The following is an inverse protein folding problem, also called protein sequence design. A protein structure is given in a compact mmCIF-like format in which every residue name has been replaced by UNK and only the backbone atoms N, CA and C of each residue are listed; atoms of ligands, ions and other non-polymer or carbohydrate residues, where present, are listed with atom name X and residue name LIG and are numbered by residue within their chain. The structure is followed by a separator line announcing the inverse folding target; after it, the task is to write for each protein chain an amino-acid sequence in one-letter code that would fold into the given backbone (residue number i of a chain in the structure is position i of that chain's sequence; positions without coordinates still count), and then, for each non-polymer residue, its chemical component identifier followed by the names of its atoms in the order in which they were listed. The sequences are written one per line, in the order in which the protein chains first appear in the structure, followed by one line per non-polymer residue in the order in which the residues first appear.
data_IF_635480013176
#
_entry.id   IF_635480013176
#
_cell.length_a   1.000
_cell.length_b   1.000
_cell.length_c   1.000
_cell.angle_alpha   90.00
_cell.angle_beta   90.00
_cell.angle_gamma   90.00
#
_symmetry.space_group_name_H-M   'P 1'
#
loop_
_entity.id
_entity.type
_entity.pdbx_description
1 polymer ?
#
# COMPACT_ATOMS: atom_id res chain seq x y z
N UNK A 1 -17.61 -33.24 -12.84
CA UNK A 1 -17.11 -31.84 -13.31
C UNK A 1 -16.04 -31.68 -12.32
N UNK A 2 -14.64 -31.93 -11.83
CA UNK A 2 -14.01 -31.55 -10.98
C UNK A 2 -14.04 -30.14 -10.42
N UNK A 3 -14.54 -29.96 -9.68
CA UNK A 3 -14.41 -28.46 -8.48
C UNK A 3 -13.34 -28.04 -8.68
N UNK A 4 -12.70 -27.36 -9.95
CA UNK A 4 -11.56 -26.07 -10.01
C UNK A 4 -12.01 -25.14 -8.77
N UNK A 5 -10.71 -25.51 -7.66
CA UNK A 5 -10.79 -24.55 -6.72
C UNK A 5 -10.44 -23.29 -7.60
N UNK A 6 -11.49 -22.31 -7.26
CA UNK A 6 -11.22 -20.31 -8.40
C UNK A 6 -9.91 -20.23 -7.37
N UNK A 7 -9.04 -19.44 -8.29
CA UNK A 7 -8.17 -19.02 -7.67
C UNK A 7 -8.52 -17.59 -6.84
N UNK A 8 -7.61 -17.61 -6.18
CA UNK A 8 -7.66 -16.42 -4.91
C UNK A 8 -7.76 -15.01 -5.38
N UNK A 9 -8.73 -14.39 -4.89
CA UNK A 9 -8.59 -12.91 -5.48
C UNK A 9 -7.17 -12.07 -5.15
N UNK A 10 -7.46 -10.84 -5.33
CA UNK A 10 -6.14 -10.17 -5.46
C UNK A 10 -4.72 -9.96 -6.04
N UNK A 11 -3.49 -9.40 -5.63
CA UNK A 11 -2.34 -9.79 -6.04
C UNK A 11 -1.87 -11.25 -6.52
N UNK A 12 -0.90 -11.47 -7.59
CA UNK A 12 -0.59 -12.41 -7.80
C UNK A 12 0.40 -13.09 -6.77
N UNK A 13 0.86 -14.15 -5.69
CA UNK A 13 1.57 -14.60 -5.17
C UNK A 13 2.91 -14.47 -6.11
N UNK A 14 3.44 -14.46 -4.94
CA UNK A 14 5.92 -14.55 -5.51
C UNK A 14 6.12 -15.60 -6.39
N UNK A 15 5.30 -16.92 -6.39
CA UNK A 15 5.27 -17.95 -7.25
C UNK A 15 4.52 -18.18 -8.78
N UNK A 16 3.10 -16.95 -8.87
CA UNK A 16 2.76 -17.34 -9.78
C UNK A 16 3.32 -16.46 -10.82
N UNK A 17 4.17 -15.36 -9.72
CA UNK A 17 4.85 -13.88 -11.10
C UNK A 17 6.28 -14.47 -11.75
N UNK A 18 7.17 -15.22 -10.53
CA UNK A 18 8.37 -16.02 -11.27
C UNK A 18 8.15 -17.38 -12.27
N UNK A 19 7.12 -17.69 -12.11
CA UNK A 19 6.69 -18.89 -13.08
C UNK A 19 6.07 -18.28 -14.40
N UNK A 20 5.17 -17.27 -14.40
CA UNK A 20 4.42 -16.78 -15.50
C UNK A 20 4.18 -15.49 -16.23
N UNK A 21 5.50 -14.86 -14.82
CA UNK A 21 5.50 -12.93 -15.54
C UNK A 21 7.09 -12.89 -15.66
N UNK A 22 7.90 -12.96 -15.13
CA UNK A 22 8.89 -12.50 -14.74
C UNK A 22 10.53 -13.02 -15.86
N UNK A 23 9.54 -14.54 -16.11
CA UNK A 23 10.71 -15.13 -17.33
C UNK A 23 10.26 -14.24 -18.71
N UNK A 24 9.33 -13.45 -18.63
CA UNK A 24 9.61 -13.12 -20.04
C UNK A 24 9.79 -11.38 -20.09
N UNK A 25 9.97 -10.59 -18.91
CA UNK A 25 10.57 -9.43 -19.14
C UNK A 25 12.19 -9.80 -19.51
N UNK A 26 12.12 -8.83 -20.90
CA UNK A 26 13.85 -8.47 -20.93
C UNK A 26 14.66 -8.08 -20.02
N UNK A 27 15.80 -7.81 -20.00
CA UNK A 27 16.57 -7.28 -18.82
C UNK A 27 17.09 -6.37 -19.56
N UNK A 28 16.85 -4.54 -20.01
CA UNK A 28 17.56 -3.95 -20.68
C UNK A 28 18.38 -3.41 -19.73
N UNK A 29 19.55 -2.70 -20.33
CA UNK A 29 20.69 -2.05 -19.43
C UNK A 29 20.26 -0.45 -18.96
N UNK A 30 18.40 -0.11 -19.41
CA UNK A 30 17.85 1.42 -19.31
C UNK A 30 17.56 1.02 -17.94
N UNK A 31 16.81 -0.04 -17.47
CA UNK A 31 15.94 -0.34 -16.08
C UNK A 31 17.32 0.09 -15.22
N UNK A 32 17.28 0.08 -14.02
CA UNK A 32 17.90 0.53 -12.88
C UNK A 32 17.36 -0.50 -11.83
N UNK A 33 16.19 -0.69 -12.13
CA UNK A 33 15.84 -1.93 -11.24
C UNK A 33 14.83 -3.63 -11.90
N UNK A 34 15.33 -4.51 -11.50
CA UNK A 34 14.67 -5.71 -12.01
C UNK A 34 13.44 -5.77 -11.74
N UNK A 35 12.33 -5.93 -12.60
CA UNK A 35 10.77 -6.38 -11.74
C UNK A 35 11.18 -7.90 -10.68
N UNK A 36 10.80 -7.65 -9.84
CA UNK A 36 10.56 -8.76 -8.97
C UNK A 36 9.41 -8.76 -8.20
N UNK A 37 9.03 -9.87 -7.30
CA UNK A 37 8.33 -9.54 -6.13
C UNK A 37 8.77 -8.70 -5.22
N UNK A 38 7.53 -7.78 -4.45
CA UNK A 38 8.24 -6.65 -3.56
C UNK A 38 9.32 -5.29 -3.79
N UNK A 39 8.62 -5.24 -5.55
CA UNK A 39 9.11 -4.28 -6.19
C UNK A 39 7.73 -3.36 -6.09
N UNK A 40 7.94 -2.05 -5.45
CA UNK A 40 6.48 -1.13 -5.52
C UNK A 40 6.47 -0.18 -7.05
N UNK A 41 7.59 -0.05 -7.50
CA UNK A 41 8.08 0.48 -8.80
C UNK A 41 8.90 0.12 -9.89
N UNK A 42 9.48 0.38 -10.37
CA UNK A 42 10.29 0.80 -11.65
C UNK A 42 11.04 1.81 -11.69
N UNK A 43 12.31 1.66 -12.23
CA UNK A 43 13.57 2.74 -12.31
C UNK A 43 14.27 2.71 -13.86
N UNK A 44 13.82 3.41 -14.73
CA UNK A 44 14.73 3.76 -15.80
C UNK A 44 15.76 5.28 -16.11
N UNK A 45 16.58 4.47 -15.99
CA UNK A 45 17.75 5.93 -16.09
C UNK A 45 17.40 6.36 -17.57
N UNK A 46 17.33 8.04 -17.78
CA UNK A 46 17.40 8.93 -18.72
C UNK A 46 18.32 9.10 -19.13
N UNK A 47 19.49 9.49 -18.62
CA UNK A 47 20.90 9.73 -18.48
C UNK A 47 22.03 9.15 -17.13
N UNK A 48 23.09 9.77 -17.18
CA UNK A 48 23.78 10.05 -15.79
C UNK A 48 23.23 10.28 -14.97
N UNK A 49 22.42 11.25 -14.86
CA UNK A 49 22.09 11.85 -13.54
C UNK A 49 20.84 11.76 -13.16
N UNK A 50 19.85 11.56 -14.33
CA UNK A 50 18.51 11.76 -14.20
C UNK A 50 17.94 9.71 -14.16
N UNK A 51 16.77 9.83 -13.66
CA UNK A 51 15.80 8.83 -13.27
C UNK A 51 14.90 9.12 -13.78
N UNK A 52 13.95 8.21 -14.47
CA UNK A 52 12.05 8.19 -14.68
C UNK A 52 12.14 7.19 -13.30
N UNK A 53 11.26 7.36 -12.66
CA UNK A 53 10.27 6.17 -11.90
C UNK A 53 8.98 6.02 -12.43
N UNK A 54 8.59 4.72 -12.35
CA UNK A 54 7.22 4.17 -12.92
C UNK A 54 6.33 3.23 -12.09
N UNK A 55 5.45 3.25 -12.09
CA UNK A 55 4.13 2.52 -11.01
C UNK A 55 2.84 2.77 -12.22
N UNK A 56 2.27 1.33 -12.09
CA UNK A 56 0.55 1.17 -12.16
C UNK A 56 -0.22 0.38 -11.37
N UNK A 57 -1.56 0.99 -11.41
CA UNK A 57 -2.25 0.12 -10.32
C UNK A 57 -4.10 0.01 -10.97
N UNK A 58 -4.68 -0.89 -10.29
CA UNK A 58 -6.09 -0.42 -11.00
C UNK A 58 -6.34 0.91 -10.35
N UNK A 59 -7.60 1.27 -11.23
CA UNK A 59 -8.82 2.17 -10.46
C UNK A 59 -9.79 1.52 -10.45
N UNK A 60 -9.61 1.42 -9.12
CA UNK A 60 -10.60 0.91 -7.80
C UNK A 60 -11.60 1.78 -7.07
N UNK A 61 -12.95 1.88 -7.78
CA UNK A 61 -13.67 3.09 -7.35
C UNK A 61 -15.19 2.17 -7.13
N UNK A 62 -15.79 2.18 -5.47
CA UNK A 62 -16.12 1.53 -5.16
C UNK A 62 -17.66 2.70 -4.52
N UNK A 63 -18.65 2.57 -5.02
CA UNK A 63 -19.97 3.34 -4.88
C UNK A 63 -20.22 3.16 -3.18
N UNK A 64 -20.44 2.82 -2.65
CA UNK A 64 -20.58 2.58 -1.42
C UNK A 64 -19.33 3.38 -1.05
N UNK A 65 -18.07 3.47 -0.80
CA UNK A 65 -17.37 4.66 -0.02
C UNK A 65 -17.75 6.08 -0.30
N UNK A 66 -19.11 6.53 -1.41
CA UNK A 66 -18.89 7.60 -2.30
C UNK A 66 -18.52 7.65 -4.02
N UNK A 67 -18.27 8.54 -4.77
CA UNK A 67 -18.12 8.65 -5.54
C UNK A 67 -16.86 9.67 -5.71
N UNK A 68 -16.99 10.99 -5.09
CA UNK A 68 -15.75 11.55 -4.56
C UNK A 68 -14.07 11.00 -3.77
N UNK A 69 -15.03 10.14 -2.55
CA UNK A 69 -13.86 9.70 -2.02
C UNK A 69 -13.04 8.38 -2.56
N UNK A 70 -14.10 7.73 -3.32
CA UNK A 70 -12.99 6.59 -4.20
C UNK A 70 -12.33 6.90 -5.28
N UNK A 71 -12.61 8.03 -6.05
CA UNK A 71 -11.71 9.04 -6.63
C UNK A 71 -10.39 9.53 -5.77
N UNK A 72 -10.99 9.75 -4.75
CA UNK A 72 -9.22 10.44 -4.11
C UNK A 72 -8.82 9.14 -3.97
N UNK A 73 -9.36 8.14 -2.84
CA UNK A 73 -8.57 6.68 -2.96
C UNK A 73 -7.81 6.24 -4.08
N UNK A 74 -8.45 6.32 -5.41
CA UNK A 74 -7.62 5.82 -6.29
C UNK A 74 -6.80 6.16 -6.59
N UNK A 75 -6.57 8.01 -6.71
CA UNK A 75 -5.45 8.39 -6.54
C UNK A 75 -3.89 8.23 -5.83
N UNK A 76 -4.41 7.93 -4.81
CA UNK A 76 -3.58 7.79 -3.34
C UNK A 76 -3.36 6.39 -3.82
N UNK A 77 -3.93 5.59 -4.19
CA UNK A 77 -3.17 3.55 -4.54
C UNK A 77 -2.30 3.98 -5.65
N UNK A 78 -2.31 4.89 -6.60
CA UNK A 78 -1.75 4.77 -7.93
C UNK A 78 -0.40 5.53 -7.69
N UNK A 79 -0.14 6.76 -6.61
CA UNK A 79 0.86 7.55 -6.64
C UNK A 79 1.65 6.92 -5.35
N UNK A 80 1.51 6.28 -3.92
CA UNK A 80 2.37 5.59 -3.21
C UNK A 80 3.43 5.11 -3.98
N UNK A 81 3.26 3.76 -4.31
CA UNK A 81 4.30 3.56 -5.09
C UNK A 81 5.37 3.76 -5.39
N UNK A 82 5.76 4.97 -6.02
CA UNK A 82 6.37 5.90 -6.97
C UNK A 82 6.62 6.85 -5.27
N UNK A 83 5.92 7.04 -5.09
CA UNK A 83 6.53 8.32 -3.35
C UNK A 83 7.39 7.65 -2.59
N UNK A 84 7.38 5.71 -2.64
CA UNK A 84 8.07 4.96 -1.64
C UNK A 84 9.81 4.94 -2.36
N UNK A 85 9.83 5.52 -3.66
CA UNK A 85 11.07 5.32 -4.27
C UNK A 85 12.20 6.50 -4.05
N UNK A 86 11.63 7.50 -3.19
CA UNK A 86 12.65 8.82 -3.18
C UNK A 86 12.16 9.96 -3.86
N UNK A 87 11.66 9.39 -5.51
CA UNK A 87 11.39 10.68 -6.19
C UNK A 87 9.34 10.71 -6.26
N UNK A 88 9.40 12.09 -6.03
CA UNK A 88 7.94 12.26 -6.43
C UNK A 88 7.21 12.24 -7.51
N UNK A 89 5.87 11.27 -7.24
CA UNK A 89 5.20 11.17 -8.65
C UNK A 89 4.68 12.90 -9.13
N UNK A 90 5.32 12.98 -9.61
CA UNK A 90 4.93 14.40 -10.66
C UNK A 90 3.57 14.58 -11.29
N UNK A 91 3.70 13.28 -12.19
CA UNK A 91 2.65 12.88 -13.29
C UNK A 91 1.70 11.51 -12.79
N UNK A 92 0.82 11.74 -13.88
CA UNK A 92 -0.10 10.26 -14.05
C UNK A 92 -0.70 10.40 -15.37
N UNK A 93 -0.89 9.30 -15.86
CA UNK A 93 -2.14 9.18 -16.72
C UNK A 93 -2.82 7.94 -16.32
N UNK A 94 -4.33 8.22 -17.01
CA UNK A 94 -5.23 7.22 -16.15
C UNK A 94 -6.45 6.59 -17.55
N UNK A 95 -6.20 5.35 -17.46
CA UNK A 95 -7.12 5.00 -18.04
C UNK A 95 -8.57 4.48 -17.18
N UNK A 96 -9.77 5.25 -17.82
CA UNK A 96 -11.17 4.87 -17.29
C UNK A 96 -12.13 4.09 -17.92
N UNK A 97 -12.44 3.28 -17.52
CA UNK A 97 -13.07 1.80 -18.44
C UNK A 97 -14.68 1.61 -17.95
N UNK A 98 -15.17 2.83 -17.71
CA UNK A 98 -16.58 3.03 -17.09
C UNK A 98 -17.28 1.90 -17.53
N UNK A 99 -18.56 1.68 -16.75
CA UNK A 99 -19.48 0.85 -16.82
C UNK A 99 -20.61 1.07 -17.42
N UNK A 100 -21.36 0.86 -18.46
CA UNK A 100 -21.89 1.45 -19.38
C UNK A 100 -22.98 2.47 -19.02
N UNK A 101 -23.67 2.27 -17.66
CA UNK A 101 -24.74 2.67 -16.84
C UNK A 101 -24.04 4.07 -16.10
N UNK A 102 -23.01 4.64 -16.74
CA UNK A 102 -22.50 5.60 -15.24
C UNK A 102 -22.65 6.51 -16.31
N UNK A 103 -23.50 7.37 -15.40
CA UNK A 103 -23.61 9.26 -16.22
C UNK A 103 -22.64 9.79 -15.84
N UNK A 104 -22.60 11.06 -16.22
CA UNK A 104 -22.15 12.19 -16.66
C UNK A 104 -21.58 12.65 -15.41
N UNK A 105 -22.59 13.05 -14.36
CA UNK A 105 -22.37 13.24 -13.23
C UNK A 105 -22.14 12.60 -12.05
N UNK A 106 -22.13 11.08 -11.97
CA UNK A 106 -21.06 10.40 -11.52
C UNK A 106 -19.93 10.19 -11.83
N UNK A 107 -19.74 10.17 -13.07
CA UNK A 107 -17.96 10.47 -13.28
C UNK A 107 -17.30 12.06 -13.31
N UNK A 108 -18.35 12.92 -13.11
CA UNK A 108 -18.22 14.16 -12.45
C UNK A 108 -17.53 14.16 -11.08
N UNK A 109 -18.18 13.13 -10.48
CA UNK A 109 -17.81 13.52 -9.11
C UNK A 109 -16.70 12.40 -8.69
N UNK A 110 -16.55 11.49 -9.08
CA UNK A 110 -15.40 10.79 -9.34
C UNK A 110 -14.14 11.72 -9.89
N UNK A 111 -14.13 12.28 -10.62
CA UNK A 111 -12.75 12.86 -11.48
C UNK A 111 -12.48 14.14 -10.61
N UNK A 112 -13.91 14.86 -9.74
CA UNK A 112 -13.54 16.05 -8.71
C UNK A 112 -12.67 15.31 -7.97
N UNK A 113 -12.78 14.09 -6.94
CA UNK A 113 -12.30 14.02 -5.89
C UNK A 113 -10.90 13.65 -5.91
N UNK A 114 -11.04 12.79 -7.66
CA UNK A 114 -9.33 12.34 -8.28
C UNK A 114 -8.59 13.82 -8.15
N UNK A 115 -9.44 14.53 -9.10
CA UNK A 115 -8.38 15.51 -9.23
C UNK A 115 -8.28 16.49 -7.99
N UNK A 116 -8.83 16.78 -6.89
CA UNK A 116 -8.92 17.02 -5.77
C UNK A 116 -7.56 16.91 -5.41
N UNK A 117 -7.61 15.68 -4.86
CA UNK A 117 -6.71 14.89 -4.41
C UNK A 117 -4.96 15.07 -5.14
N UNK A 118 -4.88 14.81 -6.46
CA UNK A 118 -3.86 15.43 -7.34
C UNK A 118 -3.08 16.71 -6.95
N UNK A 119 -3.95 17.44 -6.71
CA UNK A 119 -4.05 18.79 -6.25
C UNK A 119 -3.13 19.19 -5.26
N UNK A 120 -3.87 18.29 -4.01
CA UNK A 120 -3.29 18.41 -2.81
C UNK A 120 -1.67 17.55 -2.95
N UNK A 121 -1.65 16.28 -3.57
CA UNK A 121 -0.39 15.59 -3.76
C UNK A 121 0.69 16.24 -5.08
N UNK A 122 0.42 17.57 -5.31
CA UNK A 122 1.01 18.20 -6.24
C UNK A 122 1.45 17.22 -7.56
N UNK A 123 0.59 16.25 -7.62
CA UNK A 123 0.45 15.52 -9.05
C UNK A 123 -0.09 16.41 -9.92
N UNK A 124 0.53 15.83 -10.97
CA UNK A 124 -0.32 16.80 -12.39
C UNK A 124 -0.63 15.40 -13.62
N UNK A 125 -2.12 14.94 -13.67
CA UNK A 125 -2.36 14.66 -14.64
C UNK A 125 -1.73 14.95 -15.94
N UNK A 126 -1.03 14.33 -16.46
CA UNK A 126 -0.59 14.36 -17.96
C UNK A 126 -1.40 14.01 -18.75
N UNK A 127 -2.72 13.26 -19.03
CA UNK A 127 -3.46 12.69 -19.89
C UNK A 127 -4.13 11.23 -19.23
N UNK A 128 -4.39 10.54 -20.56
CA UNK A 128 -5.47 9.57 -20.51
C UNK A 128 -6.67 9.12 -21.45
N UNK A 129 -7.02 8.71 -21.16
CA UNK A 129 -8.41 7.76 -22.00
C UNK A 129 -9.57 7.54 -21.01
N UNK A 130 -10.56 8.31 -21.75
CA UNK A 130 -12.25 8.08 -20.57
C UNK A 130 -13.46 7.34 -21.87
N UNK A 131 -13.90 6.44 -21.26
CA UNK A 131 -14.94 5.98 -22.43
C UNK A 131 -16.08 4.87 -21.08
N UNK A 132 -17.19 4.70 -21.91
CA UNK A 132 -18.00 3.51 -20.99
C UNK A 132 -18.11 2.00 -22.06
N UNK A 133 -17.89 1.12 -21.70
CA UNK A 133 -17.68 -0.12 -22.32
C UNK A 133 -18.26 -1.49 -21.93
N UNK A 134 -18.67 -2.00 -22.75
CA UNK A 134 -19.28 -2.99 -22.25
C UNK A 134 -18.68 -4.21 -21.57
N UNK A 135 -19.23 -4.78 -20.08
CA UNK A 135 -18.15 -5.97 -19.93
C UNK A 135 -17.22 -4.70 -18.41
N UNK A 136 -17.55 -3.62 -18.69
CA UNK A 136 -16.79 -3.37 -17.24
C UNK A 136 -17.92 -2.76 -16.47
N UNK A 137 -17.00 -2.98 -14.82
CA UNK A 137 -18.16 -2.94 -13.62
C UNK A 137 -17.67 -2.76 -12.15
N UNK A 138 -17.69 -1.65 -11.37
CA UNK A 138 -16.97 -1.69 -9.95
C UNK A 138 -16.76 -2.69 -10.08
N UNK A 139 -16.13 -2.63 -8.67
CA UNK A 139 -15.14 -1.74 -8.66
C UNK A 139 -14.06 -1.38 -9.36
N UNK A 140 -13.47 -2.19 -9.88
CA UNK A 140 -11.92 -1.77 -11.13
C UNK A 140 -12.20 -1.95 -12.19
N UNK A 141 -12.22 -0.60 -12.58
CA UNK A 141 -12.74 0.01 -13.97
C UNK A 141 -11.37 0.64 -14.60
N UNK A 142 -10.66 -0.01 -14.98
CA UNK A 142 -9.40 0.77 -15.49
C UNK A 142 -8.06 0.71 -15.09
N UNK A 143 -7.42 1.29 -14.99
CA UNK A 143 -5.49 1.56 -14.66
C UNK A 143 -5.28 3.09 -14.53
N UNK A 144 -3.88 3.57 -13.51
CA UNK A 144 -3.41 4.33 -13.79
C UNK A 144 -1.90 4.57 -13.55
N UNK A 145 -1.36 5.18 -13.96
CA UNK A 145 -0.15 4.84 -13.93
C UNK A 145 0.65 6.07 -13.40
N UNK A 146 1.43 6.28 -12.70
CA UNK A 146 2.32 7.31 -11.84
C UNK A 146 3.52 7.05 -12.51
N UNK A 147 4.05 8.78 -12.38
CA UNK A 147 5.36 8.45 -12.66
C UNK A 147 6.27 10.09 -12.26
N UNK A 148 7.73 9.68 -12.06
CA UNK A 148 8.45 10.83 -11.43
C UNK A 148 9.66 10.65 -11.91
N UNK A 149 10.32 12.51 -12.41
CA UNK A 149 11.39 12.72 -13.11
C UNK A 149 12.05 13.32 -11.84
N UNK A 150 13.30 12.68 -11.46
CA UNK A 150 14.52 13.14 -10.60
C UNK A 150 15.83 12.77 -10.73
N UNK A 151 16.33 12.97 -9.68
CA UNK A 151 18.12 12.22 -9.60
C UNK A 151 18.12 10.61 -9.22
N UNK A 152 19.40 10.04 -10.03
CA UNK A 152 19.50 9.23 -9.24
C UNK A 152 19.85 9.13 -7.93
N UNK A 153 20.76 10.29 -7.25
CA UNK A 153 20.81 10.16 -5.83
C UNK A 153 20.03 10.01 -4.60
N UNK A 154 18.63 10.66 -5.70
CA UNK A 154 17.50 11.09 -4.58
C UNK A 154 16.43 9.23 -4.44
N UNK A 155 17.16 8.32 -5.20
CA UNK A 155 16.65 7.07 -4.92
C UNK A 155 16.85 6.58 -3.71
N UNK A 156 16.03 6.13 -3.00
CA UNK A 156 15.70 5.18 -2.01
C UNK A 156 16.36 3.76 -2.24
N UNK A 157 17.85 3.52 -1.61
CA UNK A 157 18.80 2.24 -2.39
C UNK A 157 17.65 0.82 -2.06
N UNK A 158 16.81 0.94 -1.00
CA UNK A 158 16.07 -0.58 -1.60
C UNK A 158 16.70 -1.81 -0.77
N UNK A 159 18.26 -1.58 -0.20
CA UNK A 159 19.08 -2.46 0.14
C UNK A 159 19.20 -2.93 2.11
N UNK A 160 18.20 -3.20 2.56
CA UNK A 160 17.84 -3.98 3.78
C UNK A 160 19.34 -4.43 4.04
N UNK A 161 19.63 -3.84 4.84
CA UNK A 161 20.81 -4.74 6.07
C UNK A 161 20.44 -5.37 7.19
N UNK A 162 20.96 -6.28 7.62
CA UNK A 162 20.93 -6.50 9.29
C UNK A 162 21.46 -5.53 10.44
N UNK A 163 20.94 -5.36 11.09
CA UNK A 163 21.09 -4.05 12.29
C UNK A 163 20.17 -3.02 11.65
N UNK A 164 19.30 -2.86 10.50
CA UNK A 164 18.89 -1.43 10.64
C UNK A 164 17.65 -1.66 11.47
N UNK A 165 16.83 -0.38 11.85
CA UNK A 165 15.34 -0.68 12.78
C UNK A 165 14.65 -0.65 11.76
N UNK A 166 13.18 -0.86 11.86
CA UNK A 166 12.13 -0.90 11.40
C UNK A 166 10.91 -0.21 11.85
N UNK A 167 10.90 0.71 10.82
CA UNK A 167 9.33 1.80 11.38
C UNK A 167 8.02 1.51 10.59
N UNK A 168 7.27 1.80 11.69
CA UNK A 168 5.71 1.65 11.32
C UNK A 168 5.49 3.18 10.44
N UNK A 169 4.60 3.42 9.77
CA UNK A 169 4.25 4.57 9.52
C UNK A 169 2.45 4.46 9.12
N UNK A 170 1.94 5.70 10.04
CA UNK A 170 0.75 5.46 10.22
C UNK A 170 -0.42 4.06 10.91
N UNK A 171 -1.90 4.40 10.68
CA UNK A 171 -2.28 2.87 11.13
C UNK A 171 -2.77 1.52 10.36
N UNK A 172 -2.09 0.26 11.14
CA UNK A 172 -2.54 -0.77 10.38
C UNK A 172 -4.03 -1.16 10.27
N UNK A 173 -4.55 -1.63 9.12
CA UNK A 173 -6.07 -2.01 8.81
C UNK A 173 -6.90 -0.66 9.59
N UNK A 174 -6.17 0.30 8.89
CA UNK A 174 -7.60 1.94 8.92
C UNK A 174 -8.08 1.20 7.67
N UNK A 175 -7.68 1.47 6.59
CA UNK A 175 -8.31 1.15 5.27
C UNK A 175 -9.15 -0.07 4.84
N UNK A 176 -8.97 -1.15 5.46
CA UNK A 176 -9.89 -2.38 5.71
C UNK A 176 -11.18 -1.76 6.87
N UNK A 177 -10.92 -1.43 8.07
CA UNK A 177 -12.05 -1.27 9.08
C UNK A 177 -12.67 0.23 7.87
N UNK A 178 -12.42 1.10 7.46
CA UNK A 178 -12.90 2.04 6.87
C UNK A 178 -13.76 1.74 5.63
N UNK A 179 -13.03 0.56 4.85
CA UNK A 179 -13.94 0.01 3.80
C UNK A 179 -15.05 -1.00 4.34
N UNK A 180 -15.01 -1.82 5.58
CA UNK A 180 -16.24 -2.03 6.07
C UNK A 180 -17.01 -1.29 6.66
N UNK A 181 -16.81 0.13 7.29
CA UNK A 181 -17.40 0.88 8.24
C UNK A 181 -18.56 1.78 7.10
N UNK A 182 -18.04 1.91 5.70
CA UNK A 182 -18.22 2.30 5.08
C UNK A 182 -19.88 1.25 3.90
N UNK A 183 -19.34 0.42 4.27
CA UNK A 183 -20.55 -0.84 3.53
C UNK A 183 -21.24 -1.43 4.36
N UNK A 184 -21.30 -1.33 5.46
CA UNK A 184 -21.75 -2.14 6.46
C UNK A 184 -22.26 -0.72 7.90
N UNK A 185 -22.25 -0.16 7.62
CA UNK A 185 -22.29 1.02 9.04
C UNK A 185 -23.53 0.35 9.93
N UNK A 186 -24.51 0.33 10.01
CA UNK A 186 -25.19 0.02 11.02
C UNK A 186 -25.01 -1.49 11.47
N UNK A 187 -24.87 -2.68 10.43
CA UNK A 187 -23.86 -3.62 10.97
C UNK A 187 -22.85 -3.69 12.45
N UNK A 188 -21.87 -2.72 11.62
CA UNK A 188 -20.42 -2.01 12.02
C UNK A 188 -20.90 -1.80 13.85
N UNK A 189 -21.96 -0.63 13.62
CA UNK A 189 -22.17 -0.48 14.83
C UNK A 189 -22.97 -0.98 15.96
N UNK A 190 -24.18 -1.75 15.67
CA UNK A 190 -23.98 -2.54 16.67
C UNK A 190 -22.94 -3.94 16.68
N UNK A 191 -22.12 -3.77 16.67
CA UNK A 191 -21.56 -5.06 16.88
C UNK A 191 -20.30 -3.95 17.87
N UNK A 192 -19.34 -2.82 17.38
CA UNK A 192 -18.92 -1.71 18.24
C UNK A 192 -19.98 -0.28 18.79
N UNK A 193 -20.01 0.40 18.21
CA UNK A 193 -20.78 1.66 18.44
C UNK A 193 -20.61 2.52 17.37
N UNK A 194 -21.68 3.62 16.80
CA UNK A 194 -22.04 4.57 16.21
C UNK A 194 -20.28 5.30 15.78
N UNK A 195 -20.26 6.13 17.26
CA UNK A 195 -19.31 6.79 17.26
C UNK A 195 -17.66 5.77 17.01
N UNK A 196 -17.70 5.37 16.81
CA UNK A 196 -16.44 4.01 16.45
C UNK A 196 -16.05 4.17 14.97
N UNK A 197 -17.37 4.04 14.55
CA UNK A 197 -17.78 3.76 13.02
C UNK A 197 -17.60 5.25 12.21
N UNK A 198 -18.00 6.22 13.02
CA UNK A 198 -18.23 7.41 12.47
C UNK A 198 -16.48 8.36 12.41
N UNK A 199 -15.64 8.00 13.41
CA UNK A 199 -14.28 8.31 14.02
C UNK A 199 -13.49 7.81 12.90
N UNK A 200 -13.63 6.33 12.55
CA UNK A 200 -12.59 5.66 11.65
C UNK A 200 -12.37 5.75 10.16
N UNK A 201 -14.04 6.23 10.06
CA UNK A 201 -14.49 6.98 8.88
C UNK A 201 -13.46 8.57 8.49
N UNK A 202 -13.69 8.84 9.75
CA UNK A 202 -12.65 10.35 9.46
C UNK A 202 -11.03 10.30 9.77
N UNK A 203 -11.09 9.23 10.20
CA UNK A 203 -9.28 9.10 10.10
C UNK A 203 -9.09 8.55 8.64
N UNK A 204 -9.77 7.43 7.93
CA UNK A 204 -9.36 7.34 6.96
C UNK A 204 -9.59 8.41 5.98
N UNK A 205 -9.98 9.71 6.24
CA UNK A 205 -10.53 10.92 5.00
C UNK A 205 -9.38 11.98 5.52
N UNK A 206 -8.86 12.00 6.94
CA UNK A 206 -7.60 12.17 6.89
C UNK A 206 -5.77 12.19 6.46
N UNK A 207 -6.21 10.12 6.09
CA UNK A 207 -4.95 10.16 5.48
C UNK A 207 -3.92 11.03 4.24
N UNK A 208 -3.19 11.11 4.35
CA UNK A 208 -1.93 11.89 3.18
C UNK A 208 -0.84 11.18 2.98
N UNK A 209 -0.96 9.37 2.42
CA UNK A 209 -0.31 8.81 2.15
C UNK A 209 1.09 9.44 1.11
N UNK A 210 0.43 9.69 0.15
CA UNK A 210 1.33 10.41 -0.81
C UNK A 210 2.88 11.28 -0.05
N UNK A 211 1.91 12.31 0.15
CA UNK A 211 3.17 13.32 1.08
C UNK A 211 4.07 12.42 1.95
N UNK A 212 3.36 12.19 3.07
CA UNK A 212 3.89 11.35 4.02
C UNK A 212 5.37 10.26 3.56
N UNK A 213 4.22 9.47 2.69
CA UNK A 213 5.90 8.34 1.92
C UNK A 213 6.96 9.39 1.01
N UNK A 214 6.36 10.54 0.72
CA UNK A 214 7.50 11.15 0.01
C UNK A 214 8.26 11.92 1.07
N UNK A 215 8.06 12.49 2.07
CA UNK A 215 8.90 12.60 3.54
C UNK A 215 9.60 11.81 3.53
N UNK A 216 9.14 10.59 3.83
CA UNK A 216 9.89 9.35 4.68
C UNK A 216 11.29 9.11 3.56
N UNK A 217 10.51 8.77 2.32
CA UNK A 217 11.87 8.73 1.45
C UNK A 217 12.89 9.53 1.10
N UNK A 218 12.90 11.05 1.74
CA UNK A 218 13.81 11.94 1.99
C UNK A 218 14.45 12.12 3.16
N UNK A 219 14.22 11.37 3.71
CA UNK A 219 14.81 11.27 5.06
C UNK A 219 16.53 10.58 5.33
N UNK A 220 17.35 11.65 5.73
CA UNK A 220 18.79 10.20 5.75
C UNK A 220 18.25 9.31 6.73
N UNK A 221 19.11 8.29 6.00
CA UNK A 221 19.56 6.95 6.85
C UNK A 221 18.10 5.67 6.26
N UNK A 222 17.58 6.46 5.46
CA UNK A 222 16.62 5.27 5.01
C UNK A 222 16.68 4.75 3.63
N UNK A 223 17.19 3.25 4.10
CA UNK A 223 17.86 2.10 3.40
C UNK A 223 16.87 1.18 2.43
N UNK A 224 15.45 1.12 3.17
CA UNK A 224 14.54 0.94 2.15
C UNK A 224 13.01 1.77 2.77
N UNK A 225 11.91 1.50 1.66
CA UNK A 225 10.45 2.14 1.86
C UNK A 225 9.77 1.42 1.33
N UNK A 226 8.70 1.03 1.91
CA UNK A 226 7.59 0.39 1.12
C UNK A 226 6.21 0.66 1.91
N UNK A 227 5.21 1.04 0.54
CA UNK A 227 3.66 1.07 1.10
C UNK A 227 3.60 -0.40 1.69
N UNK A 228 2.20 -0.10 2.45
CA UNK A 228 1.40 -1.08 2.79
C UNK A 228 0.28 -1.39 2.65
N UNK A 229 0.24 -2.44 1.66
CA UNK A 229 -1.40 -2.92 0.80
C UNK A 229 -2.02 -4.41 1.16
N UNK A 230 -1.89 -5.20 -0.05
CA UNK A 230 -2.61 -6.52 0.30
C UNK A 230 -1.28 -7.17 1.34
N UNK A 231 -2.03 -7.83 1.84
CA UNK A 231 -0.94 -8.61 3.51
C UNK A 231 -0.63 -8.20 4.67
N UNK A 232 -0.89 -7.09 4.58
CA UNK A 232 -0.58 -5.44 5.46
C UNK A 232 0.61 -5.77 6.26
N UNK A 233 0.81 -5.13 7.27
CA UNK A 233 2.52 -5.12 8.06
C UNK A 233 2.71 -6.21 7.65
N UNK A 234 2.84 -7.26 7.95
CA UNK A 234 3.72 -8.58 7.65
C UNK A 234 3.84 -9.13 6.18
N UNK A 235 3.06 -8.89 5.40
CA UNK A 235 2.72 -9.00 3.49
C UNK A 235 4.39 -7.90 3.14
N UNK A 236 3.78 -6.67 3.59
CA UNK A 236 4.87 -5.64 3.19
C UNK A 236 6.69 -5.99 3.99
N UNK A 237 6.56 -6.66 5.24
CA UNK A 237 7.96 -6.82 5.63
C UNK A 237 8.68 -7.84 4.47
N UNK A 238 7.49 -9.10 4.43
CA UNK A 238 7.71 -10.35 3.15
C UNK A 238 8.43 -9.64 2.02
N UNK A 239 8.13 -8.40 1.34
CA UNK A 239 8.10 -7.60 0.31
C UNK A 239 9.62 -6.99 0.42
N UNK A 240 9.74 -5.70 1.43
CA UNK A 240 10.33 -5.13 1.62
C UNK A 240 12.05 -5.89 2.23
N UNK A 241 12.00 -6.82 2.10
CA UNK A 241 12.85 -8.16 2.80
C UNK A 241 13.41 -9.05 1.00
N UNK A 242 12.55 -9.37 0.41
CA UNK A 242 12.84 -9.60 -1.06
C UNK A 242 13.96 -8.54 -1.33
N UNK A 243 14.86 -8.45 -1.11
CA UNK A 243 16.07 -7.59 -2.04
C UNK A 243 16.93 -8.68 -2.90
N UNK A 244 17.61 -7.56 -4.13
CA UNK A 244 18.51 -8.48 -4.77
C UNK A 244 19.89 -8.93 -4.16
N UNK A 245 20.03 -8.59 -3.00
CA UNK A 245 21.36 -8.59 -2.16
C UNK A 245 21.16 -9.56 -1.45
N UNK A 246 20.41 -10.68 -1.16
CA UNK A 246 20.62 -11.82 -0.66
C UNK A 246 19.18 -11.27 0.91
N UNK A 247 18.71 -12.95 1.21
CA UNK A 247 17.76 -12.68 2.35
C UNK A 247 18.09 -12.58 3.66
N UNK A 248 17.30 -11.16 3.75
CA UNK A 248 17.36 -11.14 5.33
C UNK A 248 16.45 -11.55 5.69
N UNK A 249 16.18 -11.78 7.63
CA UNK A 249 14.90 -11.48 8.14
C UNK A 249 14.90 -11.01 8.89
N UNK A 250 13.33 -10.56 9.46
CA UNK A 250 13.18 -9.21 10.47
C UNK A 250 12.79 -10.32 11.81
N UNK A 251 13.06 -8.98 12.72
CA UNK A 251 12.41 -9.82 14.34
C UNK A 251 11.41 -8.28 14.70
N UNK A 252 10.15 -8.54 14.77
CA UNK A 252 8.74 -7.59 14.83
C UNK A 252 8.67 -7.66 16.54
N UNK A 253 8.55 -6.91 17.42
CA UNK A 253 8.13 -6.52 18.33
C UNK A 253 6.47 -6.55 18.39
N UNK A 254 5.50 -7.49 18.32
CA UNK A 254 4.60 -7.43 18.78
C UNK A 254 3.92 -6.17 19.27
N UNK A 255 3.99 -6.12 20.80
CA UNK A 255 3.57 -4.98 21.74
C UNK A 255 4.24 -3.57 21.12
N UNK A 256 5.02 -3.19 20.60
CA UNK A 256 5.79 -1.93 20.05
C UNK A 256 4.55 -1.83 18.73
N UNK A 257 4.12 -2.74 17.78
CA UNK A 257 3.18 -2.18 16.69
C UNK A 257 1.80 -1.97 17.26
N UNK A 258 1.66 -0.58 17.59
CA UNK A 258 0.33 0.20 17.67
C UNK A 258 -0.86 0.27 16.71
N UNK A 259 -1.66 -0.48 17.30
CA UNK A 259 -3.24 -0.55 16.10
C UNK A 259 -4.00 0.67 17.11
N UNK A 260 -4.63 1.92 16.36
CA UNK A 260 -5.57 2.77 16.64
C UNK A 260 -6.34 1.86 17.51
N UNK A 261 -7.16 2.03 18.93
CA UNK A 261 -8.15 1.42 19.25
C UNK A 261 -9.41 1.01 18.67
N UNK A 262 -9.65 2.22 18.28
CA UNK A 262 -11.45 2.34 16.69
C UNK A 262 -11.01 1.48 15.98
N UNK A 263 -9.76 0.99 15.00
CA UNK A 263 -9.45 -0.10 14.24
C UNK A 263 -9.30 -1.63 15.41
N UNK A 264 -8.64 -1.13 15.85
CA UNK A 264 -8.64 -2.68 16.36
C UNK A 264 -10.19 -3.29 17.16
N UNK A 265 -11.04 -2.30 17.25
CA UNK A 265 -12.49 -2.51 17.89
C UNK A 265 -13.29 -2.76 16.87
N UNK A 266 -13.19 -2.85 15.76
CA UNK A 266 -13.34 -3.09 14.14
C UNK A 266 -12.99 -4.25 13.81
N UNK A 267 -11.75 -4.70 13.60
CA UNK A 267 -10.76 -5.45 13.30
C UNK A 267 -11.36 -7.22 14.41
N UNK A 268 -11.40 -6.61 15.47
CA UNK A 268 -11.89 -7.46 16.63
C UNK A 268 -13.14 -8.01 16.14
N UNK A 269 -14.33 -7.37 15.98
CA UNK A 269 -15.72 -8.05 15.14
C UNK A 269 -15.83 -8.44 13.79
N UNK A 270 -14.54 -8.08 13.53
CA UNK A 270 -14.85 -8.40 12.07
C UNK A 270 -13.74 -9.68 11.85
N UNK A 271 -13.53 -10.52 13.17
CA UNK A 271 -12.52 -11.77 13.13
C UNK A 271 -11.48 -11.27 12.65
N UNK A 272 -10.73 -9.60 12.42
CA UNK A 272 -9.60 -10.11 11.38
C UNK A 272 -8.28 -9.30 12.13
N UNK A 273 -7.15 -10.02 11.76
CA UNK A 273 -5.79 -9.58 12.48
C UNK A 273 -5.25 -8.49 11.89
N UNK A 274 -5.25 -6.96 12.50
CA UNK A 274 -4.66 -5.90 11.59
C UNK A 274 -3.30 -5.81 10.77
N UNK A 275 -2.71 -7.12 11.46
CA UNK A 275 -1.42 -7.43 10.88
C UNK A 275 -1.19 -7.53 9.48
N UNK A 276 -1.82 -8.51 9.01
CA UNK A 276 -2.31 -8.95 7.75
C UNK A 276 -3.26 -8.51 6.70
N UNK A 277 -3.96 -8.03 6.98
CA UNK A 277 -4.61 -7.16 6.57
C UNK A 277 -4.62 -5.73 5.61
N UNK A 278 -5.16 -5.49 4.37
CA UNK A 278 -4.98 -4.52 3.34
C UNK A 278 -4.81 -2.97 4.20
N UNK A 279 -3.47 -1.96 4.23
CA UNK A 279 -3.66 -0.89 4.74
C UNK A 279 -3.19 0.39 4.03
N UNK A 280 -3.73 0.35 2.86
CA UNK A 280 -3.28 1.48 2.11
C UNK A 280 -3.35 3.07 2.71
N UNK A 281 -2.40 3.37 2.85
CA UNK A 281 -1.86 4.76 3.59
C UNK A 281 -0.74 4.60 4.60
N UNK A 282 -0.53 3.39 4.94
CA UNK A 282 0.35 2.94 5.92
C UNK A 282 1.74 2.47 5.21
N UNK A 283 3.03 2.59 5.92
CA UNK A 283 4.62 2.36 5.43
C UNK A 283 5.53 1.28 6.23
N UNK A 284 5.90 1.22 5.45
CA UNK A 284 7.35 0.52 6.17
C UNK A 284 8.85 1.05 5.80
N UNK A 285 9.30 2.02 6.80
CA UNK A 285 10.98 2.02 6.17
C UNK A 285 11.84 1.65 7.32
N UNK A 286 13.01 1.11 6.56
CA UNK A 286 14.44 0.34 7.23
C UNK A 286 15.00 1.75 7.20
N UNK A 287 15.75 1.57 8.57
CA UNK A 287 16.53 2.63 8.94
C UNK A 287 17.94 2.02 9.11
N UNK A 288 19.01 2.89 8.97
CA UNK A 288 20.30 2.72 9.10
C UNK A 288 20.61 2.95 10.91
N UNK A 289 21.04 2.11 11.45
CA UNK A 289 20.77 2.37 12.85
C UNK A 289 22.16 3.71 13.09
N UNK A 290 22.79 3.90 12.87
CA UNK A 290 23.52 5.14 12.79
C UNK A 290 22.67 6.75 12.72
N UNK A 291 21.58 6.28 11.78
CA UNK A 291 20.71 7.38 11.74
C UNK A 291 19.34 7.63 12.65
N UNK A 292 19.20 6.64 12.69
CA UNK A 292 17.93 6.38 13.71
C UNK A 292 17.58 7.42 14.82
N UNK A 293 18.57 8.12 15.30
CA UNK A 293 18.00 9.27 16.06
C UNK A 293 18.03 10.24 15.26
N UNK A 294 18.69 10.56 14.32
CA UNK A 294 18.19 11.70 13.16
C UNK A 294 16.38 11.65 12.87
N UNK A 295 16.74 10.48 12.38
CA UNK A 295 15.77 10.28 11.48
C UNK A 295 13.89 10.03 12.87
N UNK A 296 14.25 9.53 13.85
CA UNK A 296 13.14 9.95 14.76
C UNK A 296 13.03 11.39 14.85
N UNK A 297 13.65 11.96 15.11
CA UNK A 297 14.10 13.81 15.74
C UNK A 297 12.69 14.31 13.99
N UNK A 298 13.10 13.89 13.27
CA UNK A 298 13.13 14.60 12.31
C UNK A 298 11.24 14.37 11.73
N UNK A 299 10.92 12.89 12.36
CA UNK A 299 9.49 12.66 12.09
C UNK A 299 8.43 13.10 13.23
N UNK A 300 9.33 13.34 14.36
CA UNK A 300 8.26 14.27 15.46
C UNK A 300 8.23 15.08 15.01
N UNK A 301 9.78 15.94 14.49
CA UNK A 301 9.43 17.47 14.49
C UNK A 301 8.13 17.72 13.14
N UNK A 302 7.93 16.49 12.55
CA UNK A 302 6.61 16.49 11.16
C UNK A 302 5.25 15.81 11.84
N UNK A 303 4.58 15.58 13.44
CA UNK A 303 4.36 14.98 13.42
C UNK A 303 3.66 14.19 12.83
N UNK A 304 4.62 13.34 12.46
CA UNK A 304 3.96 12.03 11.56
C UNK A 304 3.85 10.90 12.74
N UNK A 305 2.73 10.08 12.41
CA UNK A 305 2.85 8.92 13.11
C UNK A 305 3.79 7.52 13.35
N UNK A 306 4.53 7.94 13.02
CA UNK A 306 6.21 6.76 12.99
C UNK A 306 6.23 6.23 14.21
N UNK A 307 6.99 4.81 14.30
CA UNK A 307 6.76 3.83 15.31
C UNK A 307 7.79 2.81 15.02
N UNK A 308 8.59 2.61 15.70
CA UNK A 308 9.82 1.76 16.04
C UNK A 308 9.29 0.40 16.69
N UNK A 309 9.40 -0.99 15.44
CA UNK A 309 8.56 -2.09 15.21
C UNK A 309 9.30 -3.42 15.67
N UNK A 310 10.48 -2.98 15.47
CA UNK A 310 11.88 -3.98 15.57
C UNK A 310 12.78 -3.86 14.56
N UNK A 311 13.24 -5.01 13.94
CA UNK A 311 14.50 -4.81 13.85
C UNK A 311 15.23 -5.75 12.31
N UNK A 312 15.85 -5.79 11.22
CA UNK A 312 16.10 -6.15 10.40
C UNK A 312 17.11 -7.58 11.20
N UNK A 313 17.23 -8.84 10.72
CA UNK A 313 17.90 -9.75 11.07
C UNK A 313 19.44 -10.49 10.22
N UNK A 314 19.91 -11.06 10.45
CA UNK A 314 21.47 -11.83 9.46
C UNK A 314 20.15 -13.03 9.18
N UNK A 315 19.23 -13.33 9.87
CA UNK A 315 18.44 -14.81 9.42
C UNK A 315 17.33 -14.63 8.53
N UNK A 316 17.28 -15.41 7.52
CA UNK A 316 16.42 -16.07 6.35
C UNK A 316 14.82 -15.80 6.88
N UNK A 317 14.45 -15.52 8.34
CA UNK A 317 13.03 -15.70 8.93
C UNK A 317 12.49 -14.42 9.03
N UNK A 318 11.27 -14.65 9.52
CA UNK A 318 10.23 -13.15 10.34
C UNK A 318 10.15 -13.77 11.47
N UNK A 319 10.24 -13.35 12.10
CA UNK A 319 9.93 -13.54 13.57
C UNK A 319 9.27 -12.41 14.79
N UNK A 320 7.83 -12.87 14.82
CA UNK A 320 7.00 -12.01 15.68
C UNK A 320 7.01 -12.16 17.46
N UNK A 321 7.88 -11.49 18.04
CA UNK A 321 7.81 -11.84 19.57
C UNK A 321 6.72 -10.95 20.33
N UNK A 322 6.01 -11.88 20.64
CA UNK A 322 4.93 -11.23 22.30
C UNK A 322 5.21 -11.97 23.35
N UNK A 323 4.47 -11.29 24.48
CA UNK A 323 4.67 -11.75 25.66
C UNK A 323 4.44 -13.12 26.18
N UNK A 324 3.93 -14.11 25.42
CA UNK A 324 3.68 -15.66 24.71
C UNK A 324 4.85 -16.08 24.73
N UNK A 325 5.44 -15.59 23.47
CA UNK A 325 6.94 -15.92 23.46
C UNK A 325 7.09 -15.72 21.87
N UNK A 326 7.72 -16.20 21.04
CA UNK A 326 7.88 -16.01 19.56
C UNK A 326 7.41 -16.72 18.64
N UNK A 327 6.64 -16.54 17.66
CA UNK A 327 5.93 -17.10 16.11
C UNK A 327 7.14 -16.73 15.00
N UNK A 328 7.35 -17.67 14.58
CA UNK A 328 8.27 -17.71 12.96
C UNK A 328 7.17 -17.29 11.86
N UNK A 329 7.15 -16.69 11.44
CA UNK A 329 5.85 -16.78 10.02
C UNK A 329 6.70 -17.87 8.60
N UNK A 330 5.82 -18.45 8.52
CA UNK A 330 5.71 -19.51 7.30
C UNK A 330 5.17 -19.26 6.03
N UNK A 331 5.51 -19.35 4.93
CA UNK A 331 5.07 -19.20 3.36
C UNK A 331 4.66 -17.99 3.75
N UNK A 332 3.84 -17.23 2.65
CA UNK A 332 3.20 -16.14 1.50
C UNK A 332 1.63 -16.12 2.92
N UNK A 333 1.58 -14.62 3.29
CA UNK A 333 0.77 -13.72 4.15
C UNK A 333 -0.25 -14.03 3.17
N UNK A 334 -1.47 -14.20 4.05
CA UNK A 334 -2.94 -14.03 3.02
C UNK A 334 -3.55 -13.30 3.76
N UNK A 335 -3.86 -12.17 2.62
CA UNK A 335 -4.88 -11.48 2.74
C UNK A 335 -6.15 -11.69 3.26
N UNK A 336 -7.12 -11.39 4.56
CA UNK A 336 -8.10 -12.25 4.79
C UNK A 336 -9.32 -11.53 4.53
N UNK A 337 -9.17 -10.03 4.09
CA UNK A 337 -9.91 -8.80 4.18
C UNK A 337 -11.23 -9.60 3.33
N UNK A 338 -10.75 -10.09 1.73
CA UNK A 338 -11.63 -10.52 0.69
C UNK A 338 -12.30 -11.44 0.84
N UNK A 339 -11.90 -12.65 1.49
CA UNK A 339 -12.99 -13.34 1.82
C UNK A 339 -13.96 -12.94 2.94
N UNK A 340 -13.79 -12.48 4.33
CA UNK A 340 -14.15 -11.20 5.21
C UNK A 340 -15.13 -10.09 4.22
N UNK A 341 -15.28 -10.25 3.35
CA UNK A 341 -15.74 -8.87 2.86
C UNK A 341 -17.13 -9.74 1.47
N UNK A 342 -16.59 -10.52 1.12
CA UNK A 342 -17.34 -11.50 0.59
C UNK A 342 -18.31 -11.85 1.21
N UNK A 343 -17.72 -12.15 2.93
CA UNK A 343 -19.14 -13.41 3.21
C UNK A 343 -20.11 -12.29 3.83
N UNK A 344 -19.53 -11.17 4.60
CA UNK A 344 -20.39 -9.84 4.98
C UNK A 344 -21.47 -9.67 3.47
N UNK A 345 -20.80 -9.74 2.26
CA UNK A 345 -21.93 -9.63 0.92
C UNK A 345 -23.20 -10.38 0.85
N UNK A 346 -22.65 -11.60 1.96
CA UNK A 346 -23.49 -12.57 1.59
C UNK A 346 -23.22 -13.51 0.19
N UNK A 347 -22.27 -13.45 -0.20
CA UNK A 347 -21.33 -14.26 -1.36
C UNK A 347 -20.48 -15.34 -0.49
N UNK A 348 -20.84 -16.70 -0.62
CA UNK A 348 -20.30 -17.50 0.12
C UNK A 348 -19.48 -17.84 -0.89
#
# INVERSE_FOLDING_TARGET
MSTEERPPLGKFGKRSLEKYVFPYLDSSNATMTTPRFGSDYNAVALDDEKVLVVSTDPLAISPQLGWERSGRLALQVITTDVAVSGIAPNYLVANWNLPPTTSDETFEKIWRGFTEEARCSEVQIAGGHTGRYEGSSFPTIGAGTAFGVGKKEDLVPQTPSPGDEIFLLNHLGLEASAIFSFYFPERLSDGTSPSIVAEVKQLFDDLRPTSDLCYLSSLPGVRALHDIAEGGLLGGVQETLASEQGQCGARIVRDSVKVDDRVARICSFLDLDPLKITSIGSGIALVSPDRVNEFIRLVEDKDLPVEEIGEVTASNEISIENEDGTETLTGPIRDEFWARLSEFKGNP
#
